data_IF_167708454422
#
_entry.id   IF_167708454422
#
_cell.length_a   1.000
_cell.length_b   1.000
_cell.length_c   1.000
_cell.angle_alpha   90.00
_cell.angle_beta   90.00
_cell.angle_gamma   90.00
#
_symmetry.space_group_name_H-M   'P 1'
#
loop_
_entity.id
_entity.type
_entity.pdbx_description
1 polymer ?
#
# COMPACT_ATOMS: atom_id res chain seq x y z
N UNK A 1 -35.76 -9.94 8.64
CA UNK A 1 -34.41 -10.22 9.64
C UNK A 1 -33.54 -9.60 8.21
N UNK A 2 -33.22 -8.27 7.17
CA UNK A 2 -32.36 -8.55 5.84
C UNK A 2 -31.78 -6.95 5.83
N UNK A 3 -31.93 -6.24 7.22
CA UNK A 3 -31.44 -4.93 6.97
C UNK A 3 -30.09 -4.76 7.51
N UNK A 4 -29.31 -5.41 8.48
CA UNK A 4 -28.81 -5.39 8.92
C UNK A 4 -27.10 -6.07 8.78
N UNK A 5 -26.81 -6.35 7.39
CA UNK A 5 -26.29 -7.33 6.56
C UNK A 5 -25.57 -6.16 5.89
N UNK A 6 -26.01 -4.83 5.56
CA UNK A 6 -25.97 -3.82 4.72
C UNK A 6 -24.89 -2.90 5.16
N UNK A 7 -24.88 -2.57 5.94
CA UNK A 7 -24.51 -1.66 6.97
C UNK A 7 -22.99 -1.41 7.33
N UNK A 8 -22.57 -2.77 7.23
CA UNK A 8 -21.31 -3.19 7.61
C UNK A 8 -20.57 -3.19 6.47
N UNK A 9 -21.32 -2.89 5.31
CA UNK A 9 -20.53 -3.92 4.29
C UNK A 9 -19.84 -2.15 3.45
N UNK A 10 -20.75 -1.07 3.79
CA UNK A 10 -20.34 0.45 3.92
C UNK A 10 -19.81 1.05 4.02
N UNK A 11 -18.98 0.51 5.04
CA UNK A 11 -17.30 1.47 5.48
C UNK A 11 -16.14 0.88 4.38
N UNK A 12 -16.64 -0.13 3.45
CA UNK A 12 -15.40 -0.20 2.95
C UNK A 12 -15.47 -0.03 0.82
N UNK A 13 -16.56 0.69 0.68
CA UNK A 13 -16.21 1.06 -0.41
C UNK A 13 -16.28 2.74 -0.74
N UNK A 14 -15.12 3.35 -0.54
CA UNK A 14 -14.78 5.23 -0.39
C UNK A 14 -14.80 4.72 -2.52
N UNK A 15 -16.21 5.43 -3.03
CA UNK A 15 -15.56 5.43 -4.26
C UNK A 15 -14.26 6.57 -4.59
N UNK A 16 -13.45 6.73 -5.10
CA UNK A 16 -12.46 7.28 -5.28
C UNK A 16 -12.54 7.89 -6.48
N UNK A 17 -11.77 9.36 -6.72
CA UNK A 17 -12.57 10.06 -7.63
C UNK A 17 -11.25 9.90 -9.07
N UNK A 18 -11.18 8.48 -9.72
CA UNK A 18 -10.41 8.06 -10.07
C UNK A 18 -8.85 8.03 -10.34
N UNK A 19 -8.40 8.82 -8.95
CA UNK A 19 -7.08 8.54 -8.62
C UNK A 19 -7.10 7.68 -7.17
N UNK A 20 -5.67 7.35 -7.29
CA UNK A 20 -5.37 6.21 -6.13
C UNK A 20 -5.06 7.29 -5.07
N UNK A 21 -5.28 6.24 -3.86
CA UNK A 21 -5.07 7.45 -2.48
C UNK A 21 -3.95 7.86 -2.27
N UNK A 22 -3.46 8.83 -1.28
CA UNK A 22 -2.43 9.43 -0.88
C UNK A 22 -1.43 8.75 0.09
N UNK A 23 -0.27 8.79 -0.05
CA UNK A 23 0.62 8.38 0.97
C UNK A 23 0.14 7.96 2.43
N UNK A 24 -0.08 9.57 2.62
CA UNK A 24 0.00 9.61 4.40
C UNK A 24 -1.32 8.79 4.37
N UNK A 25 -2.99 8.62 3.48
CA UNK A 25 -3.99 8.24 3.80
C UNK A 25 -4.06 6.66 3.68
N UNK A 26 -3.12 6.22 3.00
CA UNK A 26 -2.85 4.80 3.06
C UNK A 26 -2.11 3.97 3.95
N UNK A 27 -1.18 4.94 4.28
CA UNK A 27 -0.88 4.58 6.13
C UNK A 27 -1.37 4.32 6.79
N UNK A 28 -2.15 5.73 7.16
CA UNK A 28 -3.00 5.73 8.18
C UNK A 28 -4.20 4.59 8.13
N UNK A 29 -4.64 3.94 7.00
CA UNK A 29 -5.49 2.74 7.37
C UNK A 29 -4.87 1.33 7.38
N UNK A 30 -3.74 1.08 7.07
CA UNK A 30 -2.54 0.52 7.32
C UNK A 30 -2.13 0.08 8.60
N UNK A 31 -2.26 1.64 9.70
CA UNK A 31 -2.11 1.65 11.42
C UNK A 31 -2.88 1.17 11.79
N UNK A 32 -4.27 1.61 10.90
CA UNK A 32 -5.31 2.02 12.28
C UNK A 32 -6.43 1.14 12.26
N UNK A 33 -6.72 0.26 10.59
CA UNK A 33 -7.64 -0.47 10.40
C UNK A 33 -7.50 -1.91 11.40
N UNK A 34 -8.41 -2.40 12.03
CA UNK A 34 -8.24 -3.80 12.93
C UNK A 34 -8.58 -4.81 11.88
N UNK A 35 -8.28 -5.97 12.17
CA UNK A 35 -8.14 -6.92 11.59
C UNK A 35 -9.55 -7.52 11.13
N UNK A 36 -9.91 -7.22 12.05
CA UNK A 36 -11.64 -8.05 12.30
C UNK A 36 -12.42 -6.79 11.10
N UNK A 37 -11.95 -5.59 10.93
CA UNK A 37 -12.46 -4.86 9.79
C UNK A 37 -11.20 -5.06 8.30
N UNK A 38 -11.24 -6.01 7.79
CA UNK A 38 -10.89 -6.71 6.83
C UNK A 38 -11.51 -7.24 6.24
N UNK A 39 -11.24 -7.87 4.70
CA UNK A 39 -11.41 -8.65 4.22
C UNK A 39 -10.61 -9.43 3.93
N UNK A 40 -10.63 -11.22 4.05
CA UNK A 40 -9.67 -12.37 3.90
C UNK A 40 -9.18 -12.25 2.15
N UNK A 41 -9.94 -11.47 1.58
CA UNK A 41 -9.85 -11.26 0.18
C UNK A 41 -10.55 -10.51 -0.47
N UNK A 42 -9.65 -9.99 -1.89
CA UNK A 42 -10.08 -8.65 -2.42
C UNK A 42 -11.56 -9.44 -3.30
N UNK A 43 -12.69 -9.03 -3.12
CA UNK A 43 -14.26 -9.42 -3.40
C UNK A 43 -14.45 -9.39 -5.08
N UNK A 44 -14.91 -10.59 -5.56
CA UNK A 44 -15.49 -10.66 -6.68
C UNK A 44 -16.38 -9.34 -7.17
N UNK A 45 -16.35 -9.31 -8.51
CA UNK A 45 -17.18 -8.36 -9.56
C UNK A 45 -16.05 -7.55 -9.91
N UNK A 46 -17.19 -6.56 -10.37
CA UNK A 46 -16.45 -4.97 -11.02
C UNK A 46 -16.00 -4.54 -9.95
N UNK A 47 -14.91 -3.12 -9.80
CA UNK A 47 -13.94 -2.56 -9.81
C UNK A 47 -13.45 -1.38 -10.39
N UNK A 48 -14.27 -0.35 -9.76
CA UNK A 48 -14.24 0.92 -10.50
C UNK A 48 -13.98 2.09 -9.67
N UNK A 49 -12.65 2.47 -9.49
CA UNK A 49 -12.23 3.80 -8.42
C UNK A 49 -12.15 3.05 -7.33
N UNK A 50 -11.88 2.11 -7.28
CA UNK A 50 -12.76 1.85 -5.40
C UNK A 50 -11.28 1.05 -4.64
N UNK A 51 -11.26 0.99 -3.17
CA UNK A 51 -9.91 0.00 -2.72
C UNK A 51 -10.67 -0.76 -1.86
N UNK A 52 -9.37 -1.35 -1.39
CA UNK A 52 -10.38 -2.35 -0.27
C UNK A 52 -9.22 -2.82 0.48
N UNK A 53 -9.56 -2.91 1.69
CA UNK A 53 -7.81 -3.55 3.09
C UNK A 53 -8.36 -5.17 3.01
N UNK A 54 -7.51 -5.37 2.80
CA UNK A 54 -7.26 -7.20 2.65
C UNK A 54 -6.34 -7.67 3.56
N UNK A 55 -6.84 -8.45 4.30
CA UNK A 55 -5.31 -9.35 4.93
C UNK A 55 -4.57 -10.13 4.40
N UNK A 56 -3.07 -9.72 5.07
CA UNK A 56 -1.96 -10.15 3.75
C UNK A 56 -0.69 -10.96 4.85
N UNK A 57 -1.35 -11.94 4.95
CA UNK A 57 -0.60 -12.86 6.45
C UNK A 57 -0.31 -13.64 5.55
N UNK A 58 -0.04 -14.34 4.78
CA UNK A 58 0.16 -15.16 3.75
C UNK A 58 1.77 -14.67 3.14
N UNK A 59 2.29 -13.78 3.54
CA UNK A 59 3.28 -12.70 2.92
C UNK A 59 4.34 -13.27 3.38
N UNK A 60 4.14 -13.62 4.93
CA UNK A 60 5.34 -13.98 6.09
C UNK A 60 5.89 -14.79 5.36
N UNK A 61 5.11 -15.56 5.14
CA UNK A 61 5.00 -17.75 4.50
C UNK A 61 6.09 -17.37 3.01
N UNK A 62 5.62 -16.60 2.53
CA UNK A 62 6.37 -16.57 1.03
C UNK A 62 7.36 -15.92 0.93
N UNK A 63 7.71 -15.06 2.19
CA UNK A 63 9.27 -13.97 2.06
C UNK A 63 9.93 -15.13 2.35
N UNK A 64 9.77 -16.09 3.41
CA UNK A 64 10.33 -17.20 4.18
C UNK A 64 10.55 -18.25 3.36
N UNK A 65 10.05 -18.44 1.87
CA UNK A 65 10.21 -19.59 1.11
C UNK A 65 10.85 -18.40 -0.34
N UNK A 66 11.03 -17.56 0.07
CA UNK A 66 11.63 -16.38 -1.54
C UNK A 66 11.03 -16.33 -2.48
N UNK A 67 9.55 -16.60 -2.04
CA UNK A 67 8.67 -16.02 -3.38
C UNK A 67 8.38 -15.21 -3.29
N UNK A 68 8.16 -14.31 -4.66
CA UNK A 68 7.35 -13.24 -4.66
C UNK A 68 5.81 -13.02 -3.69
N UNK A 69 5.33 -11.79 -4.14
CA UNK A 69 4.24 -11.39 -3.23
C UNK A 69 3.42 -12.16 -3.90
N UNK A 70 2.30 -12.25 -4.06
CA UNK A 70 0.99 -12.89 -5.23
C UNK A 70 -0.18 -11.80 -4.59
N UNK A 71 -0.82 -11.29 -5.60
CA UNK A 71 -1.92 -10.25 -5.36
C UNK A 71 -2.74 -10.63 -6.10
N UNK A 72 -4.08 -11.96 -5.81
CA UNK A 72 -4.90 -12.54 -6.91
C UNK A 72 -6.17 -11.54 -6.53
N UNK A 73 -6.87 -11.53 -8.07
CA UNK A 73 -8.11 -11.19 -8.34
C UNK A 73 -8.95 -11.69 -9.43
N UNK A 74 -10.27 -11.69 -9.20
CA UNK A 74 -10.93 -11.84 -10.89
C UNK A 74 -10.74 -11.68 -11.67
N UNK A 75 -9.78 -10.42 -11.86
CA UNK A 75 -9.81 -9.05 -13.15
C UNK A 75 -9.06 -9.23 -13.84
N UNK A 76 -7.87 -10.48 -14.02
CA UNK A 76 -7.19 -10.95 -15.79
C UNK A 76 -5.69 -10.72 -15.21
N UNK A 77 -5.22 -10.52 -16.69
CA UNK A 77 -4.05 -10.46 -16.96
C UNK A 77 -3.20 -9.15 -16.66
N UNK A 78 -2.71 -9.15 -15.93
CA UNK A 78 -1.88 -7.77 -15.09
C UNK A 78 -0.47 -7.94 -16.02
N UNK A 79 -0.13 -6.61 -16.33
CA UNK A 79 1.04 -6.70 -16.59
C UNK A 79 2.01 -6.09 -15.45
N UNK A 80 2.98 -7.28 -14.85
CA UNK A 80 3.34 -6.77 -13.95
C UNK A 80 4.47 -5.72 -13.93
N UNK A 81 4.74 -4.60 -13.12
CA UNK A 81 5.22 -3.60 -13.02
C UNK A 81 6.03 -4.52 -11.57
N UNK A 82 7.51 -3.34 -11.49
CA UNK A 82 8.46 -3.61 -10.17
C UNK A 82 7.67 -3.14 -9.05
N UNK A 83 7.89 -3.58 -7.95
CA UNK A 83 7.51 -2.91 -6.31
C UNK A 83 8.30 -2.22 -5.91
N UNK A 84 7.88 -1.27 -5.62
CA UNK A 84 8.69 -0.11 -5.13
C UNK A 84 8.28 0.06 -4.06
N UNK A 85 9.92 0.56 -2.58
CA UNK A 85 9.86 0.72 -1.74
C UNK A 85 10.13 2.10 -1.18
N UNK A 86 9.58 2.38 -0.25
CA UNK A 86 9.27 3.75 0.47
C UNK A 86 9.76 3.77 1.98
N UNK A 87 10.41 4.44 2.24
CA UNK A 87 11.12 4.63 3.54
C UNK A 87 10.67 5.81 4.16
N UNK A 88 9.56 5.54 5.45
CA UNK A 88 9.44 7.07 5.66
C UNK A 88 9.53 7.10 7.56
N UNK A 89 9.43 8.64 7.96
CA UNK A 89 9.93 8.76 9.46
C UNK A 89 8.20 9.23 9.91
N UNK A 90 7.81 9.03 10.45
CA UNK A 90 6.64 9.08 11.18
C UNK A 90 6.77 10.22 12.43
N UNK A 91 6.20 11.58 12.09
CA UNK A 91 6.61 12.71 13.08
C UNK A 91 5.36 13.10 13.30
N UNK A 92 4.72 12.86 14.09
CA UNK A 92 3.56 12.90 15.01
C UNK A 92 2.29 12.68 13.70
N UNK A 93 1.28 13.26 12.86
CA UNK A 93 0.35 12.68 11.76
C UNK A 93 1.42 12.61 10.29
N UNK A 94 2.83 13.35 10.39
CA UNK A 94 3.08 13.79 9.15
C UNK A 94 4.09 12.66 8.66
N UNK A 95 4.18 12.00 8.01
CA UNK A 95 5.36 11.48 7.19
C UNK A 95 6.51 12.33 6.09
N UNK A 96 7.46 11.78 6.91
CA UNK A 96 8.76 12.68 6.04
C UNK A 96 9.69 11.21 5.51
N UNK A 97 9.83 11.52 3.93
CA UNK A 97 10.38 10.65 3.44
C UNK A 97 11.99 10.75 3.92
N UNK A 98 12.30 9.03 4.02
CA UNK A 98 13.83 9.20 4.15
C UNK A 98 14.50 8.17 3.08
N UNK A 99 15.28 8.02 2.89
CA UNK A 99 15.84 7.00 1.61
C UNK A 99 17.35 6.43 3.15
N UNK A 100 17.16 4.84 2.05
CA UNK A 100 18.45 4.29 3.10
C UNK A 100 19.54 4.05 1.89
N UNK A 101 20.82 4.59 2.08
CA UNK A 101 21.79 4.37 1.33
C UNK A 101 22.90 4.36 2.55
N UNK A 102 23.55 3.39 2.00
CA UNK A 102 25.30 2.99 2.33
C UNK A 102 25.07 2.71 3.52
N UNK A 103 24.18 2.19 4.09
CA UNK A 103 23.67 1.39 5.49
C UNK A 103 22.89 2.47 6.33
N UNK A 104 23.09 3.75 6.21
CA UNK A 104 22.24 5.02 6.74
C UNK A 104 20.96 5.35 6.36
N UNK A 105 20.47 5.92 7.17
CA UNK A 105 19.05 6.70 6.75
C UNK A 105 19.46 8.33 6.97
N UNK A 106 18.66 8.55 5.42
CA UNK A 106 19.47 9.83 4.89
C UNK A 106 17.78 10.65 4.70
N UNK A 107 18.33 11.91 4.77
CA UNK A 107 17.32 12.61 4.08
C UNK A 107 17.73 13.81 3.13
N UNK A 108 17.15 14.13 2.51
CA UNK A 108 17.17 15.03 1.14
C UNK A 108 17.07 17.03 1.76
N UNK A 109 17.98 16.82 1.55
CA UNK A 109 18.02 18.48 1.66
C UNK A 109 18.25 19.49 0.66
N UNK A 110 17.97 20.60 0.77
CA UNK A 110 18.45 21.47 -1.02
C UNK A 110 19.98 22.27 -0.03
N UNK A 111 20.78 22.24 -0.76
CA UNK A 111 22.30 22.58 -0.73
C UNK A 111 22.59 23.18 -1.67
N UNK A 112 22.65 24.89 -2.03
CA UNK A 112 23.57 25.54 -3.49
C UNK A 112 22.81 24.95 -4.52
N UNK A 113 21.74 25.18 -4.04
CA UNK A 113 20.89 24.83 -5.74
C UNK A 113 20.16 23.48 -5.71
N UNK A 114 21.57 22.58 -5.54
CA UNK A 114 20.80 21.37 -5.35
C UNK A 114 20.62 20.32 -4.54
N UNK A 115 20.26 19.29 -4.62
CA UNK A 115 19.29 18.26 -3.36
C UNK A 115 20.77 17.27 -3.13
N UNK A 116 20.87 17.27 -1.98
CA UNK A 116 22.12 16.50 -1.45
C UNK A 116 21.65 15.73 -0.15
N UNK A 117 22.16 14.74 -0.08
CA UNK A 117 21.57 13.39 0.66
C UNK A 117 22.20 13.52 1.98
N UNK A 118 21.82 13.89 3.06
CA UNK A 118 22.24 13.85 4.59
C UNK A 118 22.37 12.66 5.48
N UNK A 119 23.08 11.98 5.93
CA UNK A 119 22.82 11.04 7.02
C UNK A 119 22.16 12.07 7.82
N UNK A 120 20.91 11.15 8.64
CA UNK A 120 20.50 11.50 9.97
C UNK A 120 21.09 11.32 11.24
N UNK A 121 21.41 12.33 12.24
CA UNK A 121 21.84 12.28 13.52
C UNK A 121 20.48 12.86 14.41
N UNK A 122 20.10 11.73 15.38
CA UNK A 122 21.12 10.22 15.94
C UNK A 122 20.42 9.57 14.64
N UNK A 123 20.92 8.62 14.18
CA UNK A 123 20.96 7.29 13.76
C UNK A 123 19.83 6.89 14.05
N UNK A 124 18.28 6.27 12.95
CA UNK A 124 17.13 5.56 13.41
C UNK A 124 17.46 4.46 13.37
N UNK A 125 16.82 3.60 14.28
CA UNK A 125 16.84 1.70 13.99
C UNK A 125 15.65 1.60 13.14
N UNK A 126 15.79 0.79 12.57
CA UNK A 126 15.02 -0.13 11.17
C UNK A 126 13.44 -0.57 11.87
N UNK A 127 13.59 -0.67 13.01
CA UNK A 127 12.07 -0.33 13.74
C UNK A 127 11.32 0.98 14.15
N UNK A 128 12.17 2.20 14.06
CA UNK A 128 11.31 3.22 13.70
C UNK A 128 11.02 4.09 12.63
N UNK A 129 11.52 3.17 11.43
CA UNK A 129 10.95 3.72 9.86
C UNK A 129 10.34 2.93 9.19
N UNK A 130 9.25 3.55 8.99
CA UNK A 130 7.67 2.76 7.96
C UNK A 130 8.29 2.50 6.79
N UNK A 131 8.29 1.11 6.23
CA UNK A 131 8.48 0.26 5.16
C UNK A 131 7.51 0.72 4.39
N UNK A 132 7.01 1.38 3.62
CA UNK A 132 5.82 0.79 2.81
C UNK A 132 6.43 0.61 1.42
N UNK A 133 5.98 -0.59 0.83
CA UNK A 133 5.82 -1.25 -0.54
C UNK A 133 4.55 -1.07 -1.57
N UNK A 134 4.96 -0.73 -2.48
CA UNK A 134 3.47 -0.27 -3.57
C UNK A 134 3.93 -1.71 -4.74
N UNK A 135 2.88 -2.04 -5.18
CA UNK A 135 2.95 -2.84 -6.00
C UNK A 135 1.94 -2.78 -6.90
N UNK A 136 2.28 -1.96 -8.20
CA UNK A 136 1.63 -1.42 -9.60
C UNK A 136 1.36 -2.45 -10.49
N UNK A 137 0.47 -2.16 -10.92
CA UNK A 137 0.19 -3.03 -12.05
C UNK A 137 -0.82 -2.55 -12.93
N UNK A 138 -0.89 -2.62 -14.66
CA UNK A 138 -1.98 -2.03 -16.00
C UNK A 138 -2.52 -3.21 -16.24
N UNK A 139 -3.68 -3.18 -16.61
CA UNK A 139 -4.53 -3.91 -16.91
C UNK A 139 -3.92 -4.38 -18.40
N UNK A 140 -3.51 -5.56 -19.17
CA UNK A 140 -3.00 -5.85 -20.36
C UNK A 140 -3.64 -5.72 -21.84
N UNK A 141 -5.54 -5.42 -21.40
CA UNK A 141 -6.32 -4.88 -22.38
C UNK A 141 -6.84 -3.90 -22.34
N UNK A 142 -6.68 -3.11 -20.97
CA UNK A 142 -7.09 -1.74 -20.72
C UNK A 142 -6.34 -0.90 -20.35
N UNK A 143 -6.12 -0.07 -21.09
CA UNK A 143 -4.82 1.03 -21.03
C UNK A 143 -5.09 1.87 -19.75
N UNK A 144 -6.87 2.52 -19.25
CA UNK A 144 -6.53 3.07 -18.19
C UNK A 144 -7.10 2.07 -17.05
N UNK A 145 -7.16 1.17 -17.25
CA UNK A 145 -7.41 0.62 -15.94
C UNK A 145 -6.11 -0.39 -14.80
N UNK A 146 -6.15 0.68 -13.75
CA UNK A 146 -4.28 0.28 -13.02
C UNK A 146 -4.99 -0.35 -11.45
N UNK A 147 -4.41 -0.81 -10.79
CA UNK A 147 -4.24 -1.82 -9.64
C UNK A 147 -2.72 -1.19 -8.88
N UNK A 148 -3.06 -1.05 -7.84
CA UNK A 148 -1.95 -0.53 -6.66
C UNK A 148 -2.17 -1.17 -5.49
N UNK A 149 -1.58 -2.03 -5.08
CA UNK A 149 -1.25 -2.98 -3.95
C UNK A 149 0.05 -2.59 -2.33
N UNK A 150 -0.74 -1.44 -1.48
CA UNK A 150 -0.08 -0.62 -0.85
C UNK A 150 0.35 -1.47 0.64
N UNK A 151 1.42 -2.01 1.05
CA UNK A 151 1.46 -2.62 2.55
C UNK A 151 2.79 -2.25 2.94
N UNK A 152 2.55 -2.71 4.43
CA UNK A 152 3.79 -2.29 5.53
C UNK A 152 4.88 -3.39 5.31
N UNK A 153 6.07 -2.96 5.60
CA UNK A 153 6.72 -3.59 6.27
C UNK A 153 7.41 -3.64 7.92
N UNK A 154 6.36 -4.02 9.14
CA UNK A 154 6.55 -3.81 10.27
C UNK A 154 6.18 -5.04 11.15
N UNK A 155 6.51 -5.07 11.94
CA UNK A 155 5.62 -6.04 13.00
C UNK A 155 4.78 -5.54 14.09
N UNK A 156 5.03 -4.02 13.97
CA UNK A 156 4.01 -3.29 15.06
C UNK A 156 2.39 -3.22 14.59
N UNK A 157 2.28 -3.45 13.23
CA UNK A 157 1.11 -3.33 12.53
C UNK A 157 0.58 -4.74 12.18
N UNK A 158 -0.52 -4.76 12.09
CA UNK A 158 -1.01 -5.65 11.53
C UNK A 158 -0.82 -6.02 9.88
N UNK A 159 -0.64 -7.46 9.50
CA UNK A 159 -0.20 -7.57 8.53
C UNK A 159 -1.64 -7.48 7.55
N UNK A 160 -1.77 -6.09 7.00
CA UNK A 160 -2.70 -5.67 6.30
C UNK A 160 -2.19 -5.29 4.53
N UNK A 161 -3.01 -5.20 3.23
CA UNK A 161 -2.94 -4.59 2.14
C UNK A 161 -3.73 -3.55 1.85
N UNK A 162 -3.61 -2.65 1.42
CA UNK A 162 -4.77 -1.79 0.47
C UNK A 162 -4.39 -2.21 -0.91
N UNK A 163 -5.67 -2.87 -1.15
CA UNK A 163 -5.74 -2.94 -2.63
C UNK A 163 -7.07 -2.05 -3.24
N UNK A 164 -6.00 -1.15 -4.70
CA UNK A 164 -6.54 0.60 -5.06
C UNK A 164 -7.14 0.11 -6.67
N UNK A 165 -7.83 0.30 -7.00
CA UNK A 165 -8.25 0.06 -8.37
C UNK A 165 -8.57 1.24 -9.23
N UNK A 166 -8.02 1.36 -10.24
CA UNK A 166 -8.25 3.05 -10.84
C UNK A 166 -8.70 2.98 -12.39
N UNK A 167 -9.78 3.73 -12.63
CA UNK A 167 -10.16 3.69 -14.12
C UNK A 167 -11.44 2.34 -13.97
N UNK A 168 -11.89 2.40 -15.11
CA UNK A 168 -13.35 1.25 -15.53
C UNK A 168 -12.74 0.03 -15.83
N UNK A 169 -13.15 -1.08 -15.63
CA UNK A 169 -12.83 -2.69 -15.71
C UNK A 169 -12.72 -2.39 -17.38
N UNK A 170 -11.96 -2.73 -18.28
CA UNK A 170 -12.72 -3.01 -19.84
C UNK A 170 -13.93 -4.16 -20.36
N UNK A 171 -14.76 -3.52 -20.76
CA UNK A 171 -16.17 -4.40 -21.21
C UNK A 171 -15.52 -5.49 -22.14
#
# INVERSE_FOLDING_TARGET
MAILFLLHLTSYLVENLGIFLETEKVVQILQHTSVNDTLSEVPRGKKDNVHFVVQNENKKDRIAQGKRSQFWDDRGVWECDSTSRSYFLQENEKLRSVTYRQTKYCIQVRQNKNYVQVPLNPQLQAEDVLVLSRYYVKHKSGAGYEKRVSFLHSEKFPALAVHEFKGCYPE
#
